data_IF_531737988632
#
_entry.id   IF_531737988632
#
_cell.length_a   1.000
_cell.length_b   1.000
_cell.length_c   1.000
_cell.angle_alpha   90.00
_cell.angle_beta   90.00
_cell.angle_gamma   90.00
#
_symmetry.space_group_name_H-M   'P 1'
#
loop_
_entity.id
_entity.type
_entity.pdbx_description
1 polymer ?
#
# COMPACT_ATOMS: atom_id res chain seq x y z
N UNK A 1 -26.01 50.92 -14.46
CA UNK A 1 -24.86 50.28 -14.03
C UNK A 1 -24.66 49.22 -13.75
N UNK A 2 -25.55 49.19 -12.28
CA UNK A 2 -26.14 47.74 -12.04
C UNK A 2 -26.08 45.86 -12.62
N UNK A 3 -26.50 46.30 -13.58
CA UNK A 3 -27.01 45.05 -14.06
C UNK A 3 -25.48 44.20 -14.55
N UNK A 4 -24.46 44.97 -15.44
CA UNK A 4 -23.46 44.66 -15.48
C UNK A 4 -22.29 44.02 -14.50
N UNK A 5 -22.81 44.80 -13.52
CA UNK A 5 -21.26 44.13 -12.18
C UNK A 5 -22.16 43.13 -11.56
N UNK A 6 -23.35 42.59 -11.59
CA UNK A 6 -24.29 41.44 -11.15
C UNK A 6 -23.55 40.80 -12.52
N UNK A 7 -23.84 40.60 -13.58
CA UNK A 7 -23.76 39.50 -14.42
C UNK A 7 -21.96 39.20 -13.90
N UNK A 8 -21.07 40.41 -14.15
CA UNK A 8 -19.72 39.99 -13.90
C UNK A 8 -19.21 39.06 -12.40
N UNK A 9 -19.99 39.52 -11.53
CA UNK A 9 -19.86 39.01 -10.51
C UNK A 9 -20.59 37.35 -10.52
N UNK A 10 -21.56 36.93 -11.19
CA UNK A 10 -21.84 36.11 -11.12
C UNK A 10 -21.10 34.76 -12.08
N UNK A 11 -20.75 35.40 -13.27
CA UNK A 11 -19.87 34.57 -14.25
C UNK A 11 -18.47 34.54 -12.85
N UNK A 12 -17.67 35.34 -12.19
CA UNK A 12 -16.49 34.96 -11.59
C UNK A 12 -16.91 33.86 -10.40
N UNK A 13 -18.12 33.51 -9.92
CA UNK A 13 -18.87 32.33 -9.27
C UNK A 13 -19.03 31.16 -9.79
N UNK A 14 -19.21 30.68 -11.16
CA UNK A 14 -19.31 30.06 -11.93
C UNK A 14 -18.37 29.62 -12.44
N UNK A 15 -17.31 30.84 -12.84
CA UNK A 15 -15.93 29.99 -12.74
C UNK A 15 -15.05 29.27 -11.53
N UNK A 16 -15.19 29.93 -10.72
CA UNK A 16 -14.78 29.39 -9.49
C UNK A 16 -15.19 27.94 -8.73
N UNK A 17 -16.27 28.01 -9.20
CA UNK A 17 -17.34 26.52 -9.04
C UNK A 17 -16.92 25.81 -10.14
N UNK A 18 -16.65 26.14 -11.67
CA UNK A 18 -15.89 25.19 -12.28
C UNK A 18 -14.55 24.41 -12.30
N UNK A 19 -13.74 25.36 -11.41
CA UNK A 19 -12.31 25.12 -10.73
C UNK A 19 -12.63 24.22 -9.59
N UNK A 20 -13.77 24.56 -8.74
CA UNK A 20 -13.86 23.54 -7.58
C UNK A 20 -14.09 22.14 -8.00
N UNK A 21 -15.12 21.88 -9.03
CA UNK A 21 -15.67 21.09 -9.69
C UNK A 21 -14.27 19.96 -10.10
N UNK A 22 -13.53 20.80 -10.76
CA UNK A 22 -12.30 19.77 -11.50
C UNK A 22 -11.39 19.48 -10.58
N UNK A 23 -10.97 20.37 -9.54
CA UNK A 23 -10.14 20.10 -8.29
C UNK A 23 -10.26 18.83 -7.11
N UNK A 24 -11.74 19.32 -7.36
CA UNK A 24 -12.47 18.00 -6.21
C UNK A 24 -12.39 16.57 -7.54
N UNK A 25 -12.86 16.16 -8.85
CA UNK A 25 -12.55 15.40 -9.46
C UNK A 25 -10.76 14.95 -9.64
N UNK A 26 -10.04 15.69 -9.62
CA UNK A 26 -8.87 15.47 -10.31
C UNK A 26 -8.22 15.15 -8.27
N UNK A 27 -9.10 15.66 -7.10
CA UNK A 27 -8.35 14.58 -6.05
C UNK A 27 -8.96 13.22 -6.36
N UNK A 28 -10.43 13.04 -6.38
CA UNK A 28 -10.80 11.71 -6.05
C UNK A 28 -10.16 11.02 -7.42
N UNK A 29 -9.75 11.45 -8.57
CA UNK A 29 -9.06 10.26 -9.46
C UNK A 29 -7.47 10.00 -8.83
N UNK A 30 -6.81 11.00 -8.52
CA UNK A 30 -5.58 10.90 -7.65
C UNK A 30 -5.76 9.90 -6.84
N UNK A 31 -6.63 9.96 -5.44
CA UNK A 31 -6.73 9.19 -4.97
C UNK A 31 -7.07 7.85 -5.07
N UNK A 32 -8.19 7.72 -6.01
CA UNK A 32 -8.55 6.17 -6.55
C UNK A 32 -6.57 5.62 -7.20
N UNK A 33 -5.98 6.23 -8.17
CA UNK A 33 -4.64 5.69 -8.85
C UNK A 33 -3.91 5.47 -6.93
N UNK A 34 -3.63 6.30 -6.27
CA UNK A 34 -2.86 5.82 -5.63
C UNK A 34 -3.28 4.90 -4.40
N UNK A 35 -4.42 4.71 -4.15
CA UNK A 35 -4.96 3.33 -3.52
C UNK A 35 -4.63 2.12 -4.47
N UNK A 36 -5.06 2.34 -5.86
CA UNK A 36 -4.55 1.65 -6.92
C UNK A 36 -3.15 1.12 -7.05
N UNK A 37 -2.14 1.57 -6.96
CA UNK A 37 -0.62 1.55 -6.43
C UNK A 37 -0.25 0.98 -5.40
N UNK A 38 -0.59 1.90 -4.35
CA UNK A 38 -0.68 0.59 -2.92
C UNK A 38 -0.70 -0.64 -2.88
N UNK A 39 -1.67 -0.89 -3.63
CA UNK A 39 -2.74 -2.06 -3.62
C UNK A 39 -1.21 -3.47 -4.62
N UNK A 40 -1.51 -2.46 -5.62
CA UNK A 40 -0.66 -2.95 -6.64
C UNK A 40 1.20 -3.49 -5.95
N UNK A 41 1.14 -2.66 -4.95
CA UNK A 41 2.49 -2.76 -4.11
C UNK A 41 2.56 -4.03 -3.36
N UNK A 42 1.58 -4.07 -2.78
CA UNK A 42 1.09 -5.12 -1.36
C UNK A 42 1.07 -6.28 -2.28
N UNK A 43 0.70 -6.17 -3.59
CA UNK A 43 0.20 -8.01 -4.10
C UNK A 43 1.87 -8.11 -4.57
N UNK A 44 2.56 -7.22 -4.84
CA UNK A 44 3.57 -7.54 -5.75
C UNK A 44 5.07 -8.31 -4.53
N UNK A 45 4.81 -7.22 -3.57
CA UNK A 45 5.43 -8.04 -2.25
C UNK A 45 4.89 -9.14 -1.34
N UNK A 46 3.59 -9.48 -1.83
CA UNK A 46 2.73 -10.88 -1.10
C UNK A 46 3.81 -12.01 -2.30
N UNK A 47 3.91 -12.03 -3.57
CA UNK A 47 3.82 -12.40 -4.27
C UNK A 47 5.49 -12.69 -4.40
N UNK A 48 6.41 -12.07 -3.93
CA UNK A 48 7.60 -11.60 -3.86
C UNK A 48 8.38 -12.96 -2.61
N UNK A 49 7.67 -12.56 -1.80
CA UNK A 49 7.82 -13.36 -0.28
C UNK A 49 7.50 -14.83 -0.20
N UNK A 50 6.32 -14.75 -1.30
CA UNK A 50 5.55 -16.37 -1.47
C UNK A 50 6.56 -17.21 -2.53
N UNK A 51 7.51 -16.22 -3.41
CA UNK A 51 8.06 -17.15 -3.98
C UNK A 51 9.52 -17.14 -3.13
N UNK A 52 10.15 -16.11 -2.56
CA UNK A 52 11.18 -16.72 -1.69
C UNK A 52 11.33 -17.70 -0.93
N UNK A 53 9.86 -18.22 -0.31
CA UNK A 53 9.41 -18.85 0.70
C UNK A 53 9.44 -20.04 0.08
N UNK A 54 8.91 -19.99 -1.37
CA UNK A 54 8.87 -21.59 -2.26
C UNK A 54 10.37 -21.80 -2.63
N UNK A 55 11.24 -21.26 -3.39
CA UNK A 55 12.52 -21.09 -3.56
C UNK A 55 13.16 -21.63 -2.14
N UNK A 56 12.81 -21.00 -0.98
CA UNK A 56 13.61 -22.36 0.06
C UNK A 56 13.32 -23.12 0.48
N UNK A 57 12.55 -23.29 0.71
CA UNK A 57 11.51 -25.01 1.03
C UNK A 57 12.23 -25.84 0.03
N UNK A 58 12.30 -25.61 -1.64
CA UNK A 58 12.82 -26.36 -2.73
C UNK A 58 13.47 -26.54 -2.35
N UNK A 59 14.72 -25.57 -2.07
CA UNK A 59 16.38 -26.13 -1.74
C UNK A 59 16.75 -27.34 -0.76
N UNK A 60 15.92 -26.67 0.13
CA UNK A 60 15.67 -27.65 1.29
C UNK A 60 15.73 -28.69 1.43
N UNK A 61 14.17 -29.53 0.94
CA UNK A 61 13.84 -30.37 0.05
C UNK A 61 14.55 -31.13 -0.46
N UNK A 62 15.27 -30.58 -1.89
CA UNK A 62 16.27 -31.00 -2.66
C UNK A 62 18.10 -31.51 -1.70
N UNK A 63 18.65 -30.94 -0.72
CA UNK A 63 19.39 -30.91 0.19
C UNK A 63 18.81 -31.96 0.94
N UNK A 64 17.93 -31.96 1.56
CA UNK A 64 17.34 -33.45 2.62
C UNK A 64 17.38 -34.50 1.53
N UNK A 65 16.90 -34.96 0.13
CA UNK A 65 17.26 -35.45 -0.46
C UNK A 65 18.39 -36.05 -1.02
N UNK A 66 19.46 -35.19 -1.09
CA UNK A 66 20.91 -35.99 -1.34
C UNK A 66 21.43 -36.29 0.05
N UNK A 67 21.18 -36.11 1.08
CA UNK A 67 21.55 -36.46 2.00
C UNK A 67 20.88 -38.13 2.92
N UNK A 68 19.28 -38.15 2.16
CA UNK A 68 18.89 -39.22 2.07
C UNK A 68 19.32 -40.08 1.35
N UNK A 69 19.65 -39.86 0.13
CA UNK A 69 20.35 -40.97 -1.11
C UNK A 69 21.90 -41.17 -0.77
N UNK A 70 22.98 -40.36 -0.12
CA UNK A 70 24.01 -40.69 0.50
C UNK A 70 23.89 -41.75 1.64
N UNK A 71 23.47 -41.61 2.40
CA UNK A 71 23.26 -42.45 3.24
C UNK A 71 22.71 -43.77 3.14
N UNK A 72 21.79 -43.95 2.12
CA UNK A 72 21.55 -45.03 1.82
C UNK A 72 22.80 -45.80 0.86
N UNK A 73 23.65 -44.86 0.15
CA UNK A 73 24.36 -45.45 -0.58
C UNK A 73 25.56 -46.16 0.38
N UNK A 74 25.83 -45.33 1.99
CA UNK A 74 26.35 -45.34 2.59
C UNK A 74 26.33 -46.80 3.07
N UNK A 75 24.86 -47.08 3.40
CA UNK A 75 24.35 -48.38 4.09
C UNK A 75 24.23 -49.61 3.03
N UNK A 76 24.33 -49.55 1.81
CA UNK A 76 24.42 -50.18 1.09
C UNK A 76 25.69 -51.14 0.30
N UNK A 77 26.68 -50.26 1.01
CA UNK A 77 28.03 -50.14 0.76
C UNK A 77 28.51 -51.57 1.45
N UNK A 78 29.74 -52.50 0.83
CA UNK A 78 30.10 -53.97 1.17
C UNK A 78 30.87 -53.10 2.27
N UNK A 79 31.83 -52.18 2.60
CA UNK A 79 32.65 -51.92 3.87
C UNK A 79 31.90 -51.89 4.95
N UNK A 80 32.38 -52.41 5.95
CA UNK A 80 32.09 -52.52 7.59
C UNK A 80 33.05 -51.82 8.79
N UNK A 81 33.08 -51.76 9.98
CA UNK A 81 33.47 -51.39 11.34
C UNK A 81 33.94 -49.99 11.18
N UNK A 82 34.64 -49.45 11.63
CA UNK A 82 35.16 -48.30 12.32
C UNK A 82 34.60 -47.31 10.78
N UNK A 83 35.18 -47.62 9.87
CA UNK A 83 35.21 -46.76 8.53
C UNK A 83 33.69 -46.28 8.13
N UNK A 84 32.64 -47.02 8.22
CA UNK A 84 31.12 -47.11 8.21
C UNK A 84 31.13 -45.90 9.18
N UNK A 85 30.98 -46.65 10.34
CA UNK A 85 30.44 -45.61 11.55
C UNK A 85 30.78 -44.45 11.92
N UNK A 86 32.31 -43.77 11.06
CA UNK A 86 32.63 -42.81 10.54
C UNK A 86 31.91 -41.85 9.39
N UNK A 87 31.58 -42.70 8.27
CA UNK A 87 30.47 -42.22 7.80
C UNK A 87 29.06 -41.74 7.96
N UNK A 88 28.45 -43.27 8.65
CA UNK A 88 27.33 -42.79 9.08
C UNK A 88 27.05 -41.46 10.24
N UNK A 89 28.46 -40.95 11.03
CA UNK A 89 28.55 -40.29 11.90
C UNK A 89 28.74 -38.99 11.19
N UNK A 90 29.45 -38.80 10.05
CA UNK A 90 29.72 -37.35 8.84
C UNK A 90 27.95 -37.27 8.71
N UNK A 91 27.06 -38.17 8.35
CA UNK A 91 25.75 -38.08 7.61
C UNK A 91 25.40 -37.54 8.49
N UNK A 92 24.74 -37.86 9.85
CA UNK A 92 24.45 -37.52 10.63
C UNK A 92 24.57 -35.79 11.16
N UNK A 93 26.10 -35.50 11.48
CA UNK A 93 25.97 -34.31 11.68
C UNK A 93 25.78 -33.18 10.29
N UNK A 94 25.92 -33.56 9.42
CA UNK A 94 25.14 -32.58 8.43
C UNK A 94 23.90 -32.39 7.85
N UNK A 95 23.15 -34.00 8.43
CA UNK A 95 21.94 -33.78 8.40
C UNK A 95 21.49 -32.53 9.57
N UNK A 96 21.99 -32.68 10.79
CA UNK A 96 21.62 -31.66 11.84
C UNK A 96 21.95 -30.75 11.91
N UNK A 97 22.89 -30.49 11.09
CA UNK A 97 23.60 -28.70 10.41
C UNK A 97 22.33 -28.30 9.38
N UNK A 98 21.91 -29.01 8.31
CA UNK A 98 21.04 -28.65 7.72
C UNK A 98 19.85 -28.56 8.17
N UNK A 99 19.17 -29.39 9.29
CA UNK A 99 17.85 -28.84 9.78
C UNK A 99 17.98 -27.63 10.55
N UNK A 100 19.01 -27.45 11.39
CA UNK A 100 19.55 -26.17 11.57
C UNK A 100 19.11 -24.38 10.63
N UNK A 101 20.02 -25.01 9.94
CA UNK A 101 19.89 -24.18 8.42
C UNK A 101 18.71 -24.08 8.04
N UNK A 102 17.98 -25.05 7.46
CA UNK A 102 16.16 -25.33 7.33
C UNK A 102 15.28 -23.94 8.08
N UNK A 103 15.82 -24.79 9.30
CA UNK A 103 14.84 -24.06 10.56
C UNK A 103 15.13 -22.68 10.72
N UNK A 104 16.30 -22.03 10.69
CA UNK A 104 16.51 -20.97 10.59
C UNK A 104 16.38 -19.81 9.45
N UNK A 105 16.42 -20.50 8.37
CA UNK A 105 15.97 -19.68 7.41
C UNK A 105 14.52 -19.58 6.73
N UNK A 106 13.84 -21.01 7.69
CA UNK A 106 12.60 -20.56 7.24
C UNK A 106 11.60 -19.42 8.43
N UNK A 107 12.50 -19.51 9.05
CA UNK A 107 11.96 -18.32 10.35
C UNK A 107 12.54 -17.09 9.88
N UNK A 108 13.66 -16.90 9.20
CA UNK A 108 13.88 -15.78 8.75
C UNK A 108 12.88 -15.04 7.50
N UNK A 109 12.42 -16.08 6.74
CA UNK A 109 11.95 -15.99 5.30
C UNK A 109 10.27 -15.32 5.94
N UNK A 110 9.76 -16.15 7.39
CA UNK A 110 8.12 -16.10 7.57
C UNK A 110 8.28 -14.63 7.86
N UNK A 111 9.68 -13.91 9.21
CA UNK A 111 9.29 -12.78 9.61
C UNK A 111 9.54 -12.07 8.51
N UNK A 112 10.56 -11.84 7.69
CA UNK A 112 10.69 -10.61 6.34
C UNK A 112 8.94 -10.65 6.34
N UNK A 113 8.72 -12.19 5.92
CA UNK A 113 7.58 -11.92 4.78
C UNK A 113 6.18 -10.82 5.90
N UNK A 114 6.22 -11.59 6.93
CA UNK A 114 5.44 -10.71 8.18
C UNK A 114 5.34 -9.26 8.13
N UNK A 115 6.54 -9.21 8.12
CA UNK A 115 7.23 -7.06 8.45
C UNK A 115 6.75 -6.59 7.22
N UNK A 116 7.18 -6.68 5.89
CA UNK A 116 7.01 -6.45 4.79
C UNK A 116 5.73 -6.10 4.48
N UNK A 117 4.61 -7.40 4.78
CA UNK A 117 3.56 -7.48 4.41
C UNK A 117 2.79 -6.36 5.26
N UNK A 118 3.49 -6.02 6.97
CA UNK A 118 2.77 -4.94 7.66
C UNK A 118 3.30 -3.33 7.24
N UNK A 119 4.27 -3.41 6.76
CA UNK A 119 4.93 -2.34 6.32
C UNK A 119 3.86 -1.35 5.07
N UNK A 120 3.39 -2.66 3.91
CA UNK A 120 2.70 -2.58 2.98
C UNK A 120 1.16 -2.08 3.19
N UNK A 121 0.58 -2.46 4.51
CA UNK A 121 -0.81 -2.66 5.23
C UNK A 121 -0.56 -1.03 5.62
N UNK A 122 0.86 -0.49 6.19
CA UNK A 122 0.75 1.06 6.69
C UNK A 122 0.70 1.82 6.20
N UNK A 123 1.57 1.56 4.57
CA UNK A 123 1.77 3.01 3.45
C UNK A 123 0.20 2.65 2.90
N UNK A 124 -0.17 2.28 2.97
CA UNK A 124 -1.33 1.71 2.06
C UNK A 124 -2.66 2.58 2.97
N UNK A 125 -2.56 2.38 4.20
CA UNK A 125 -3.68 2.83 5.17
C UNK A 125 -3.08 4.50 5.50
N UNK A 126 -1.62 4.59 5.31
CA UNK A 126 -1.28 6.33 5.51
C UNK A 126 -1.28 6.51 4.26
N UNK A 127 -1.43 6.19 2.85
CA UNK A 127 -2.22 7.23 1.59
C UNK A 127 -3.78 7.16 1.63
N UNK A 128 -4.41 6.17 2.38
CA UNK A 128 -5.57 6.50 2.78
C UNK A 128 -6.07 7.52 3.04
N UNK A 129 -5.51 7.86 4.73
CA UNK A 129 -5.37 8.44 5.78
C UNK A 129 -5.10 9.73 5.01
N UNK A 130 -4.33 10.07 4.59
CA UNK A 130 -3.66 11.81 4.10
C UNK A 130 -4.65 11.85 2.70
N UNK A 131 -5.05 11.11 1.95
CA UNK A 131 -5.84 11.62 1.04
C UNK A 131 -7.04 12.27 1.41
N UNK A 132 -7.82 11.19 2.28
CA UNK A 132 -9.06 11.66 2.86
C UNK A 132 -9.18 13.10 3.69
N UNK A 133 -7.83 13.45 3.82
CA UNK A 133 -7.43 14.49 5.09
C UNK A 133 -7.93 15.76 3.97
N UNK A 134 -7.18 15.34 2.66
CA UNK A 134 -7.31 16.13 1.76
C UNK A 134 -8.63 16.50 1.36
N UNK A 135 -8.81 15.60 1.16
CA UNK A 135 -10.51 15.58 0.50
C UNK A 135 -11.96 16.28 1.49
N UNK A 136 -11.28 16.13 2.66
CA UNK A 136 -12.21 17.16 3.97
C UNK A 136 -12.14 18.44 4.01
N UNK A 137 -10.59 18.79 3.82
CA UNK A 137 -10.11 20.29 3.54
C UNK A 137 -10.52 20.79 2.51
N UNK A 138 -10.67 20.15 1.40
CA UNK A 138 -11.59 20.59 0.02
C UNK A 138 -13.07 20.85 -0.22
N UNK A 139 -14.16 19.89 0.60
CA UNK A 139 -14.72 19.86 1.15
C UNK A 139 -15.38 21.18 2.35
N UNK A 140 -14.60 21.38 3.16
CA UNK A 140 -14.26 22.42 3.96
C UNK A 140 -14.35 23.84 3.43
N UNK A 141 -13.39 24.31 2.65
CA UNK A 141 -12.84 25.30 1.88
C UNK A 141 -14.45 25.77 0.65
N UNK A 142 -14.68 24.83 0.36
CA UNK A 142 -16.27 24.64 -0.83
C UNK A 142 -17.33 25.33 0.30
N UNK A 143 -17.52 24.85 1.42
CA UNK A 143 -18.41 25.07 1.75
C UNK A 143 -18.17 26.39 2.48
N UNK A 144 -17.13 26.77 2.86
CA UNK A 144 -17.06 28.25 3.36
C UNK A 144 -17.09 29.00 2.43
N UNK A 145 -16.66 28.90 1.08
CA UNK A 145 -16.74 29.40 -0.32
C UNK A 145 -17.84 29.98 -0.30
N UNK A 146 -19.05 28.48 -0.56
CA UNK A 146 -20.32 28.66 -0.58
C UNK A 146 -21.13 29.83 0.39
N UNK A 147 -20.69 29.52 1.42
CA UNK A 147 -21.44 30.70 2.44
C UNK A 147 -21.06 32.04 2.37
N UNK A 148 -19.55 32.23 1.96
CA UNK A 148 -19.60 33.77 1.71
C UNK A 148 -19.88 34.19 0.26
N UNK A 149 -19.90 33.30 -0.49
CA UNK A 149 -21.46 33.93 -1.58
C UNK A 149 -22.36 34.32 -1.72
N UNK A 150 -23.28 33.23 -0.58
CA UNK A 150 -24.66 33.40 0.04
C UNK A 150 -24.80 35.01 0.39
N UNK A 151 -23.94 35.10 1.33
CA UNK A 151 -23.50 36.34 2.13
C UNK A 151 -23.69 37.29 1.63
N UNK A 152 -22.59 37.75 0.13
CA UNK A 152 -22.46 38.56 -0.94
C UNK A 152 -23.69 38.44 -1.62
N UNK A 153 -24.47 37.79 -2.12
CA UNK A 153 -25.81 37.75 -2.83
C UNK A 153 -26.67 38.24 -1.65
N UNK A 154 -26.83 38.11 -0.47
CA UNK A 154 -27.91 38.65 0.35
C UNK A 154 -27.57 40.23 0.94
N UNK A 155 -26.70 40.35 0.65
CA UNK A 155 -25.64 41.85 0.96
C UNK A 155 -26.14 42.79 -0.25
N UNK A 156 -26.09 42.27 -1.45
CA UNK A 156 -26.34 42.89 -2.74
C UNK A 156 -27.86 42.73 -2.58
N UNK A 157 -28.59 42.20 -2.70
CA UNK A 157 -30.10 42.18 -2.27
C UNK A 157 -30.90 43.24 -1.44
N UNK A 158 -29.95 43.41 -0.30
CA UNK A 158 -30.42 44.34 0.58
C UNK A 158 -30.40 45.44 0.60
N UNK A 159 -28.95 45.47 -0.38
CA UNK A 159 -28.73 47.04 -1.17
C UNK A 159 -29.36 47.43 -2.16
N UNK A 160 -29.55 46.77 -2.79
CA UNK A 160 -30.50 47.07 -4.28
C UNK A 160 -32.30 47.31 -3.24
N UNK A 161 -32.80 46.57 -2.47
CA UNK A 161 -33.73 46.96 -2.16
C UNK A 161 -34.06 48.44 -1.12
N UNK A 162 -32.83 48.74 0.03
CA UNK A 162 -32.99 49.85 0.32
C UNK A 162 -32.30 51.11 -0.58
N UNK A 163 -31.48 50.69 -1.78
CA UNK A 163 -32.25 51.44 -3.16
C UNK A 163 -33.28 52.22 -3.46
N UNK A 164 -34.15 51.21 -3.66
CA UNK A 164 -35.66 50.88 -4.15
C UNK A 164 -36.49 51.82 -3.21
N UNK A 165 -36.38 51.64 -1.83
CA UNK A 165 -37.12 52.41 -1.19
C UNK A 165 -36.65 53.68 -0.81
N UNK A 166 -35.08 54.34 -1.76
CA UNK A 166 -34.97 55.86 -0.84
C UNK A 166 -35.09 56.42 -2.27
N UNK A 167 -36.24 55.95 -3.22
CA UNK A 167 -36.75 57.04 -4.32
C UNK A 167 -38.27 57.16 -4.72
#
# INVERSE_FOLDING_TARGET
MSEGMISANLAGVLESRSHADQASTATTDGGSKATTAADATQQQLTDISTTLRTGFTQNIEALQAQFTNFRSTVNSSNWDGNAKNRANGIVDHYESLLRTVAGEATTAVTEFATQTNKEAQNLRDGIGTEYKGITDKFADRYKSLGTALQNYHDNLDNLDNAAMHSA
#
